data_IF_697176760283
#
_entry.id   IF_697176760283
#
_cell.length_a   1.000
_cell.length_b   1.000
_cell.length_c   1.000
_cell.angle_alpha   90.00
_cell.angle_beta   90.00
_cell.angle_gamma   90.00
#
_symmetry.space_group_name_H-M   'P 1'
#
loop_
_entity.id
_entity.type
_entity.pdbx_description
1 polymer ?
#
# COMPACT_ATOMS: atom_id res chain seq x y z
N UNK A 1 -21.38 -2.70 -1.80
CA UNK A 1 -20.01 -2.88 -0.56
C UNK A 1 -18.43 -2.33 -1.74
N UNK A 2 -17.76 -1.67 -0.98
CA UNK A 2 -16.69 -1.20 -1.54
C UNK A 2 -15.38 -1.44 -1.18
N UNK A 3 -15.05 -2.10 -2.17
CA UNK A 3 -13.41 -2.48 -2.29
C UNK A 3 -12.39 -2.30 -1.33
N UNK A 4 -11.59 -3.24 -0.49
CA UNK A 4 -10.94 -2.63 0.65
C UNK A 4 -9.28 -2.55 -0.34
N UNK A 5 -8.33 -2.02 0.92
CA UNK A 5 -6.86 -2.66 0.54
C UNK A 5 -6.36 -3.22 1.98
N UNK A 6 -5.36 -3.70 1.84
CA UNK A 6 -4.53 -4.40 3.28
C UNK A 6 -2.97 -3.61 2.53
N UNK A 7 -2.96 -3.00 4.01
CA UNK A 7 -0.98 -2.53 3.89
C UNK A 7 -0.16 -3.87 4.82
N UNK A 8 0.45 -3.96 4.40
CA UNK A 8 1.68 -4.97 5.36
C UNK A 8 2.64 -4.16 5.39
N UNK A 9 3.83 -3.94 7.13
CA UNK A 9 5.22 -3.26 6.59
C UNK A 9 5.53 -4.14 7.28
N UNK A 10 7.12 -4.55 7.27
CA UNK A 10 7.83 -4.43 8.60
C UNK A 10 8.08 -3.36 9.46
N UNK A 11 7.96 -3.67 10.77
CA UNK A 11 9.01 -2.36 11.94
C UNK A 11 9.81 -2.78 12.54
N UNK A 12 10.08 -4.23 12.11
CA UNK A 12 11.33 -4.57 13.32
C UNK A 12 12.78 -5.34 12.04
N UNK A 13 12.93 -6.02 12.40
CA UNK A 13 14.63 -6.47 11.76
C UNK A 13 14.64 -6.34 10.37
N UNK A 14 14.83 -5.38 10.16
CA UNK A 14 14.82 -4.72 8.32
C UNK A 14 15.42 -6.14 7.50
N UNK A 15 14.96 -5.88 6.08
CA UNK A 15 15.40 -7.32 5.55
C UNK A 15 13.82 -8.58 5.51
N UNK A 16 13.38 -8.37 6.36
CA UNK A 16 12.58 -10.03 6.25
C UNK A 16 11.33 -9.59 5.51
N UNK A 17 11.22 -10.90 4.75
CA UNK A 17 9.95 -10.46 3.92
C UNK A 17 8.60 -11.30 4.20
N UNK A 18 7.41 -10.93 4.16
CA UNK A 18 6.07 -12.03 4.44
C UNK A 18 5.36 -12.10 3.63
N UNK A 19 4.67 -13.62 2.93
CA UNK A 19 3.89 -14.22 2.28
C UNK A 19 2.83 -13.61 2.72
N UNK A 20 1.64 -13.19 1.91
CA UNK A 20 0.48 -12.75 2.29
C UNK A 20 -0.42 -13.81 1.43
N UNK A 21 -1.59 -14.05 2.30
CA UNK A 21 -2.94 -14.89 1.48
C UNK A 21 -4.40 -14.14 2.26
N UNK A 22 -4.73 -13.88 1.58
CA UNK A 22 -6.57 -13.31 1.19
C UNK A 22 -7.19 -14.60 0.55
N UNK A 23 -8.31 -14.77 1.17
CA UNK A 23 -9.53 -15.42 1.38
C UNK A 23 -8.53 -17.15 0.54
N UNK A 24 -7.82 -17.56 1.53
CA UNK A 24 -7.02 -18.60 0.64
C UNK A 24 -6.43 -18.50 -0.56
N UNK A 25 -5.85 -17.24 -1.43
CA UNK A 25 -5.12 -16.98 -2.07
C UNK A 25 -4.21 -16.55 -1.92
N UNK A 26 -2.70 -16.92 -2.09
CA UNK A 26 -1.55 -16.79 -2.54
C UNK A 26 -1.32 -15.21 -2.81
N UNK A 27 -1.30 -14.18 -2.57
CA UNK A 27 -1.37 -12.92 -2.80
C UNK A 27 -0.02 -12.45 -3.47
N UNK A 28 1.61 -13.19 -2.96
CA UNK A 28 2.72 -12.93 -2.84
C UNK A 28 3.19 -12.14 -1.76
N UNK A 29 4.78 -11.98 -2.00
CA UNK A 29 5.20 -11.23 -1.27
C UNK A 29 5.07 -10.32 -0.60
N UNK A 30 5.79 -9.29 0.06
CA UNK A 30 5.62 -8.03 0.14
C UNK A 30 6.83 -7.75 -0.84
N UNK A 31 7.43 -6.11 -0.51
CA UNK A 31 8.89 -5.85 -1.63
C UNK A 31 9.98 -6.36 -1.10
N UNK A 32 10.93 -6.79 -2.36
CA UNK A 32 12.21 -7.06 -1.52
C UNK A 32 13.02 -5.92 -0.94
N UNK A 33 13.80 -6.16 0.20
CA UNK A 33 14.22 -5.41 0.64
C UNK A 33 15.50 -4.80 0.38
N UNK A 34 15.91 -3.62 0.43
CA UNK A 34 17.26 -3.40 -0.83
C UNK A 34 18.13 -3.68 0.47
N UNK A 35 18.31 -3.91 1.81
CA UNK A 35 19.34 -4.37 2.76
C UNK A 35 18.26 -4.96 3.82
N UNK A 36 19.35 -5.98 4.33
CA UNK A 36 19.24 -6.57 5.95
C UNK A 36 20.20 -6.13 6.55
N UNK A 37 19.31 -5.76 8.20
CA UNK A 37 19.65 -5.16 9.79
C UNK A 37 19.11 -5.49 10.65
N UNK A 38 19.57 -6.07 11.76
CA UNK A 38 18.25 -6.34 13.12
C UNK A 38 19.02 -4.99 13.82
N UNK A 39 19.14 -3.88 14.01
CA UNK A 39 19.30 -3.02 14.72
C UNK A 39 18.45 -1.84 15.11
N UNK A 40 18.29 -2.10 16.44
CA UNK A 40 16.87 -1.50 17.57
C UNK A 40 17.40 -0.24 16.90
N UNK A 41 18.21 0.66 16.41
CA UNK A 41 18.24 2.05 16.57
C UNK A 41 17.83 2.73 15.40
N UNK A 42 17.73 1.79 14.34
CA UNK A 42 16.93 2.23 12.57
C UNK A 42 15.89 1.61 12.76
N UNK A 43 14.94 0.82 13.40
CA UNK A 43 13.90 0.30 13.24
C UNK A 43 12.95 1.67 13.12
N UNK A 44 12.08 1.73 12.22
CA UNK A 44 11.03 2.65 12.34
C UNK A 44 9.75 2.88 13.31
N UNK A 45 9.62 3.59 14.09
CA UNK A 45 9.11 4.08 14.93
C UNK A 45 7.68 3.72 15.02
N UNK A 46 7.14 4.20 13.80
CA UNK A 46 5.61 4.06 13.24
C UNK A 46 5.43 3.74 11.28
N UNK A 47 4.46 3.14 11.11
CA UNK A 47 4.22 2.81 10.13
C UNK A 47 4.12 3.49 9.20
N UNK A 48 3.97 4.53 9.05
CA UNK A 48 3.77 5.78 7.95
C UNK A 48 5.53 6.52 7.74
N UNK A 49 6.32 5.97 8.50
CA UNK A 49 7.67 5.96 8.82
C UNK A 49 8.40 4.98 7.53
N UNK A 50 7.86 3.74 7.99
CA UNK A 50 8.65 2.95 7.53
C UNK A 50 7.76 2.65 6.23
N UNK A 51 6.80 2.69 5.84
CA UNK A 51 6.30 2.91 4.40
C UNK A 51 7.30 3.30 3.69
N UNK A 52 7.96 4.68 3.99
CA UNK A 52 8.50 5.90 2.96
C UNK A 52 10.45 5.05 3.34
N UNK A 53 10.75 4.02 3.67
CA UNK A 53 11.74 3.25 3.70
C UNK A 53 12.26 2.56 3.09
N UNK A 54 12.76 2.44 1.75
CA UNK A 54 12.99 1.49 0.56
C UNK A 54 13.87 0.37 1.18
N UNK A 55 14.41 0.19 2.35
CA UNK A 55 15.32 -0.88 2.98
C UNK A 55 14.13 -1.84 3.73
N UNK A 56 13.07 -1.09 4.10
CA UNK A 56 11.53 -1.85 5.02
C UNK A 56 10.91 -2.40 3.93
N UNK A 57 10.18 -3.67 4.18
CA UNK A 57 9.36 -4.60 3.18
C UNK A 57 8.46 -3.86 3.24
N UNK A 58 7.44 -3.87 2.04
CA UNK A 58 6.01 -3.43 2.35
C UNK A 58 4.99 -3.98 0.89
N UNK A 59 4.23 -4.45 1.36
CA UNK A 59 3.14 -4.84 0.08
C UNK A 59 1.67 -3.85 0.56
N UNK A 60 1.13 -3.81 -0.60
CA UNK A 60 -0.40 -3.36 -1.06
C UNK A 60 -1.03 -4.53 -1.51
N UNK A 61 -2.23 -4.70 -1.02
CA UNK A 61 -3.01 -5.61 -1.55
C UNK A 61 -4.70 -5.56 -1.48
N UNK A 62 -5.14 -5.91 -3.00
CA UNK A 62 -6.41 -5.13 -2.81
C UNK A 62 -7.37 -6.29 -1.74
N UNK A 63 -8.72 -6.04 -1.20
CA UNK A 63 -9.51 -6.52 -0.56
C UNK A 63 -10.88 -6.67 -1.31
N UNK A 64 -11.43 -7.65 -1.80
CA UNK A 64 -12.51 -7.71 -1.95
C UNK A 64 -13.43 -7.15 -0.96
N UNK A 65 -14.90 -6.37 -1.87
CA UNK A 65 -15.80 -5.81 -0.85
C UNK A 65 -16.50 -7.38 0.13
N UNK A 66 -16.53 -7.22 1.46
CA UNK A 66 -17.42 -7.56 2.19
C UNK A 66 -15.86 -8.50 3.61
N UNK A 67 -16.15 -9.45 4.21
CA UNK A 67 -15.76 -10.33 4.53
C UNK A 67 -14.47 -10.60 4.52
N UNK A 68 -12.85 -10.47 4.52
CA UNK A 68 -11.75 -11.10 4.29
C UNK A 68 -10.73 -11.78 5.23
N UNK A 69 -10.29 -13.04 4.90
CA UNK A 69 -9.67 -13.66 5.99
C UNK A 69 -8.30 -13.54 5.53
N UNK A 70 -7.21 -12.78 6.25
CA UNK A 70 -5.27 -12.40 6.06
C UNK A 70 -4.81 -13.09 6.54
N UNK A 71 -3.57 -14.26 5.89
CA UNK A 71 -2.89 -14.34 6.24
C UNK A 71 -1.77 -14.16 6.26
N UNK A 72 -0.75 -13.82 7.41
CA UNK A 72 0.35 -13.36 6.50
C UNK A 72 1.46 -14.06 7.42
N UNK A 73 2.48 -14.51 6.63
CA UNK A 73 3.71 -15.50 7.32
C UNK A 73 4.98 -14.54 6.94
N UNK A 74 5.57 -14.71 8.09
CA UNK A 74 7.18 -14.49 7.36
C UNK A 74 7.74 -15.64 6.78
N UNK A 75 8.88 -15.01 5.77
CA UNK A 75 9.05 -16.19 4.90
C UNK A 75 10.55 -16.14 4.43
N UNK A 76 11.09 -14.66 4.40
CA UNK A 76 12.43 -14.53 4.42
C UNK A 76 12.75 -13.71 5.95
N UNK A 77 13.65 -14.62 6.39
CA UNK A 77 14.30 -14.26 8.03
C UNK A 77 15.29 -14.05 8.07
N UNK A 78 16.50 -13.12 7.08
CA UNK A 78 17.73 -13.19 7.92
C UNK A 78 18.23 -12.91 8.35
N UNK A 79 17.72 -13.05 9.80
CA UNK A 79 18.20 -12.86 11.10
C UNK A 79 17.36 -13.78 12.25
N UNK A 80 17.00 -15.03 11.48
CA UNK A 80 15.84 -16.21 12.06
C UNK A 80 15.51 -15.82 13.46
N UNK A 81 14.94 -14.14 13.28
CA UNK A 81 13.59 -14.33 14.56
C UNK A 81 12.41 -14.13 14.18
N UNK A 82 12.22 -13.78 12.62
CA UNK A 82 11.03 -14.06 12.20
C UNK A 82 10.23 -12.31 12.59
N UNK A 83 10.44 -11.56 11.76
CA UNK A 83 9.87 -10.19 12.39
C UNK A 83 7.98 -10.45 12.70
N UNK A 84 7.75 -9.93 13.91
CA UNK A 84 6.41 -9.38 13.98
C UNK A 84 5.96 -8.61 13.19
N UNK A 85 4.72 -8.74 12.50
CA UNK A 85 3.78 -8.22 11.53
C UNK A 85 3.52 -7.13 12.22
N UNK A 86 4.15 -5.74 12.45
CA UNK A 86 4.22 -4.97 13.32
C UNK A 86 2.86 -3.90 12.48
N UNK A 87 2.51 -3.99 11.24
CA UNK A 87 1.61 -3.08 10.77
C UNK A 87 0.70 -3.71 10.16
N UNK A 88 -0.60 -3.70 10.17
CA UNK A 88 -1.72 -3.77 9.28
C UNK A 88 -2.33 -2.42 8.93
N UNK A 89 -2.72 -2.38 8.11
CA UNK A 89 -3.81 -1.38 7.62
C UNK A 89 -4.80 -1.69 7.07
N UNK A 90 -6.17 -1.89 7.40
CA UNK A 90 -7.59 -2.09 6.22
C UNK A 90 -8.33 -0.95 6.09
N UNK A 91 -8.35 -0.70 4.83
CA UNK A 91 -9.13 0.37 4.33
C UNK A 91 -9.53 0.26 3.26
N UNK A 92 -10.83 1.45 3.00
CA UNK A 92 -11.85 0.98 2.25
C UNK A 92 -11.20 1.91 1.01
N UNK A 93 -11.35 1.51 -0.64
CA UNK A 93 -11.15 2.20 -1.72
C UNK A 93 -9.48 1.62 -2.02
N UNK A 94 -8.50 2.61 -3.25
CA UNK A 94 -8.03 2.49 -3.66
C UNK A 94 -6.86 2.74 -2.65
N UNK A 95 -5.86 2.39 -2.43
CA UNK A 95 -4.25 2.45 -2.06
C UNK A 95 -3.73 3.31 -3.14
N UNK A 96 -3.49 4.55 -2.26
CA UNK A 96 -2.10 5.13 -3.29
C UNK A 96 -1.20 5.30 -1.98
N UNK A 97 0.09 5.23 -2.56
CA UNK A 97 1.36 5.04 -2.22
C UNK A 97 2.13 6.33 -2.20
N UNK A 98 1.65 7.42 -1.38
CA UNK A 98 2.48 8.55 -1.27
C UNK A 98 4.03 8.77 -1.57
N UNK A 99 4.52 7.72 -1.14
CA UNK A 99 6.63 8.19 -1.48
C UNK A 99 6.42 7.70 -2.81
N UNK A 100 5.34 7.26 -3.97
CA UNK A 100 5.52 6.44 -5.11
C UNK A 100 4.67 7.56 -5.91
N UNK A 101 4.16 8.73 -5.59
CA UNK A 101 2.97 9.36 -6.40
C UNK A 101 3.77 10.16 -7.41
N UNK A 102 3.35 9.99 -8.45
CA UNK A 102 3.94 10.55 -9.84
C UNK A 102 3.18 11.97 -9.36
N UNK A 103 3.88 13.00 -10.25
CA UNK A 103 3.56 14.66 -9.49
C UNK A 103 2.41 14.51 -10.47
N UNK A 104 1.16 14.59 -9.17
CA UNK A 104 -0.06 14.79 -9.46
C UNK A 104 -0.70 16.32 -9.89
N UNK A 105 -1.14 16.21 -11.23
CA UNK A 105 -1.39 17.51 -11.87
C UNK A 105 -2.88 17.45 -11.48
N UNK A 106 -3.39 18.43 -10.25
CA UNK A 106 -4.60 18.38 -9.61
C UNK A 106 -5.01 19.77 -11.25
N UNK A 107 -5.76 19.16 -12.13
CA UNK A 107 -6.30 19.62 -12.91
C UNK A 107 -7.32 20.63 -11.94
N UNK A 108 -6.97 22.05 -11.66
CA UNK A 108 -7.88 22.97 -11.65
C UNK A 108 -8.09 23.46 -12.46
N UNK A 109 -9.48 23.32 -13.41
CA UNK A 109 -10.39 24.39 -13.82
C UNK A 109 -10.64 25.27 -13.02
N UNK A 110 -10.36 26.21 -13.29
CA UNK A 110 -11.27 27.16 -12.42
C UNK A 110 -13.02 26.91 -12.50
N UNK A 111 -13.56 26.64 -11.25
CA UNK A 111 -14.54 25.36 -11.56
C UNK A 111 -14.82 24.33 -11.41
N UNK A 112 -15.25 23.72 -10.29
CA UNK A 112 -15.43 22.17 -9.79
C UNK A 112 -16.13 21.61 -11.05
N UNK A 113 -15.75 20.67 -11.08
CA UNK A 113 -15.99 19.62 -12.41
C UNK A 113 -17.14 18.72 -12.01
N UNK A 114 -18.36 19.31 -12.17
CA UNK A 114 -19.89 19.00 -11.79
C UNK A 114 -20.31 17.78 -11.87
N UNK A 115 -19.16 16.68 -12.74
CA UNK A 115 -19.64 15.19 -12.66
C UNK A 115 -18.78 14.61 -13.65
N UNK A 116 -18.49 13.12 -12.89
CA UNK A 116 -17.14 11.82 -13.52
C UNK A 116 -16.96 11.80 -15.09
N UNK A 117 -18.27 12.49 -15.39
CA UNK A 117 -17.79 12.31 -16.98
C UNK A 117 -16.70 13.55 -17.37
N UNK A 118 -16.76 14.63 -16.43
CA UNK A 118 -16.68 15.77 -16.87
C UNK A 118 -14.88 15.75 -16.74
N UNK A 119 -14.83 15.42 -15.58
CA UNK A 119 -13.25 14.41 -14.76
C UNK A 119 -12.83 13.65 -15.72
N UNK A 120 -13.54 12.55 -16.16
CA UNK A 120 -13.16 11.81 -17.28
C UNK A 120 -12.33 12.21 -18.90
N UNK A 121 -13.01 13.92 -19.24
CA UNK A 121 -12.87 14.03 -20.48
C UNK A 121 -11.59 15.03 -20.25
N UNK A 122 -11.93 16.10 -18.95
CA UNK A 122 -10.23 16.66 -18.43
C UNK A 122 -9.42 15.88 -18.38
N UNK A 123 -8.88 14.49 -17.48
CA UNK A 123 -8.29 14.05 -17.61
C UNK A 123 -7.00 13.45 -19.03
N UNK A 124 -8.77 12.73 -19.95
CA UNK A 124 -8.28 12.58 -21.29
C UNK A 124 -7.57 13.73 -21.92
N UNK A 125 -8.26 14.75 -22.07
CA UNK A 125 -7.53 15.95 -22.57
C UNK A 125 -5.62 16.61 -22.19
N UNK A 126 -5.94 15.89 -21.21
CA UNK A 126 -4.29 16.29 -20.67
C UNK A 126 -3.31 14.88 -20.50
N UNK A 127 -3.66 14.20 -21.48
CA UNK A 127 -3.15 13.00 -21.78
C UNK A 127 -2.98 11.89 -20.60
N UNK A 128 -3.90 11.68 -19.52
CA UNK A 128 -4.17 11.50 -18.19
C UNK A 128 -5.17 10.41 -18.12
N UNK A 129 -4.93 9.85 -17.20
CA UNK A 129 -6.23 8.57 -16.95
C UNK A 129 -6.88 9.25 -15.82
N UNK A 130 -8.07 9.23 -15.54
CA UNK A 130 -8.51 9.68 -14.54
C UNK A 130 -8.72 7.82 -13.45
N UNK A 131 -7.87 8.33 -12.33
CA UNK A 131 -7.90 7.48 -11.53
C UNK A 131 -9.49 7.32 -10.81
N UNK A 132 -9.98 6.04 -10.62
CA UNK A 132 -11.05 5.84 -9.85
C UNK A 132 -11.12 6.11 -8.68
N UNK A 133 -12.13 7.05 -9.28
CA UNK A 133 -12.36 7.84 -7.74
C UNK A 133 -13.72 7.21 -6.66
N UNK A 134 -13.08 6.14 -6.15
CA UNK A 134 -13.91 5.27 -5.26
C UNK A 134 -15.03 5.82 -4.41
N UNK A 135 -14.47 7.07 -3.75
CA UNK A 135 -15.82 8.08 -3.35
C UNK A 135 -15.28 9.35 -3.55
N UNK A 136 -16.99 10.22 -3.73
CA UNK A 136 -16.92 11.50 -4.12
C UNK A 136 -16.57 12.12 -2.49
N UNK A 137 -15.87 13.47 -2.33
CA UNK A 137 -15.52 14.29 -1.26
C UNK A 137 -16.86 14.78 -0.65
#
# INVERSE_FOLDING_TARGET
MVPGYLLVTNLYCIGDQFQVTINGQDNGLTSTPVAATCDAQIFPTHADSAMSMDNVSHGSYVLPAGTSTIVIATTIVPWGSGGWVSFKVVGLGVYIDPARLPPFKVVKTEGKVMSCAAAVAACKMAGMVLASVTSAN
#
